data_IF_017223072623
#
_entry.id   IF_017223072623
#
_cell.length_a   1.000
_cell.length_b   1.000
_cell.length_c   1.000
_cell.angle_alpha   90.00
_cell.angle_beta   90.00
_cell.angle_gamma   90.00
#
_symmetry.space_group_name_H-M   'P 1'
#
loop_
_entity.id
_entity.type
_entity.pdbx_description
1 polymer ?
#
# COMPACT_ATOMS: atom_id res chain seq x y z
N UNK A 1 15.00 42.11 9.58
CA UNK A 1 15.12 41.47 10.63
C UNK A 1 14.19 40.20 10.80
N UNK A 2 12.16 40.79 11.01
CA UNK A 2 11.45 39.53 11.42
C UNK A 2 10.84 38.60 10.39
N UNK A 3 10.86 39.34 8.98
CA UNK A 3 10.56 39.01 8.19
C UNK A 3 11.44 37.88 6.97
N UNK A 4 12.53 38.18 7.49
CA UNK A 4 14.01 37.37 6.82
C UNK A 4 13.97 35.76 7.53
N UNK A 5 13.90 36.21 8.87
CA UNK A 5 13.47 35.27 9.78
C UNK A 5 12.77 34.19 9.46
N UNK A 6 11.53 34.48 9.48
CA UNK A 6 9.94 33.56 8.64
C UNK A 6 10.33 33.15 7.73
N UNK A 7 10.72 33.93 6.60
CA UNK A 7 10.97 33.33 5.19
C UNK A 7 11.90 32.06 5.04
N UNK A 8 13.20 32.14 6.40
CA UNK A 8 13.89 31.20 6.48
C UNK A 8 13.94 30.12 7.13
N UNK A 9 12.71 30.45 7.87
CA UNK A 9 12.03 29.36 8.42
C UNK A 9 11.10 28.28 7.93
N UNK A 10 10.04 29.01 7.21
CA UNK A 10 9.07 28.66 5.99
C UNK A 10 10.36 27.32 5.09
N UNK A 11 11.27 28.05 4.57
CA UNK A 11 12.21 27.31 3.61
C UNK A 11 12.98 26.08 4.47
N UNK A 12 13.18 26.16 5.79
CA UNK A 12 13.90 25.00 6.03
C UNK A 12 12.48 23.91 6.79
N UNK A 13 11.33 23.92 6.88
CA UNK A 13 10.57 23.56 6.61
C UNK A 13 9.66 22.73 6.03
N UNK A 14 9.63 23.63 4.76
CA UNK A 14 9.18 23.08 3.52
C UNK A 14 10.67 22.37 2.56
N UNK A 15 11.94 22.36 2.98
CA UNK A 15 12.97 21.09 2.72
C UNK A 15 12.94 20.35 3.53
N UNK A 16 12.42 19.87 4.55
CA UNK A 16 12.29 18.73 5.46
C UNK A 16 10.65 18.02 4.67
N UNK A 17 9.97 18.99 4.53
CA UNK A 17 8.20 18.40 4.40
C UNK A 17 9.11 17.72 2.89
N UNK A 18 10.07 18.27 2.01
CA UNK A 18 10.16 17.57 0.51
C UNK A 18 11.12 16.17 0.66
N UNK A 19 12.25 16.13 1.93
CA UNK A 19 12.81 15.03 2.17
C UNK A 19 11.83 13.87 2.76
N UNK A 20 10.87 14.29 3.81
CA UNK A 20 9.60 13.83 4.04
C UNK A 20 8.77 13.09 2.93
N UNK A 21 8.21 13.68 1.83
CA UNK A 21 7.57 13.13 1.22
C UNK A 21 8.28 12.42 0.28
N UNK A 22 9.70 12.66 -0.10
CA UNK A 22 10.34 11.67 -1.18
C UNK A 22 10.97 10.37 -0.25
N UNK A 23 10.84 10.46 1.59
CA UNK A 23 10.94 9.07 2.07
C UNK A 23 9.47 8.06 2.39
N UNK A 24 8.69 9.09 2.49
CA UNK A 24 7.30 7.92 2.59
C UNK A 24 6.97 7.62 1.04
N UNK A 25 7.20 8.24 -0.26
CA UNK A 25 7.11 7.67 -1.63
C UNK A 25 8.08 6.51 -1.44
N UNK A 26 9.07 6.41 -1.21
CA UNK A 26 10.02 5.33 -1.33
C UNK A 26 10.03 4.43 -0.26
N UNK A 27 9.41 4.30 0.82
CA UNK A 27 8.59 3.79 1.67
C UNK A 27 7.35 2.66 0.93
N UNK A 28 6.66 3.26 0.28
CA UNK A 28 5.10 3.49 -0.76
C UNK A 28 5.45 2.19 -1.60
N UNK A 29 6.60 2.94 -2.47
CA UNK A 29 6.58 1.85 -3.89
C UNK A 29 7.45 0.45 -3.69
N UNK A 30 8.39 0.51 -2.31
CA UNK A 30 9.04 -0.70 -2.19
C UNK A 30 8.59 -1.41 -1.17
N UNK A 31 7.63 -1.26 -0.34
CA UNK A 31 6.58 -2.04 0.31
C UNK A 31 6.22 -3.19 -0.60
N UNK A 32 6.65 -4.59 0.00
CA UNK A 32 6.10 -5.94 -0.67
C UNK A 32 5.37 -6.51 0.59
N UNK A 33 4.28 -7.40 0.46
CA UNK A 33 4.40 -8.00 1.06
C UNK A 33 4.59 -9.54 1.39
N UNK A 34 5.22 -10.08 2.38
CA UNK A 34 6.14 -11.47 1.95
C UNK A 34 5.38 -12.33 2.46
N UNK A 35 3.87 -12.59 2.11
CA UNK A 35 3.06 -13.93 2.34
C UNK A 35 2.81 -14.31 3.87
N UNK A 36 3.31 -13.73 4.61
CA UNK A 36 3.63 -14.22 6.10
C UNK A 36 2.88 -12.58 7.48
N UNK A 37 2.31 -13.27 7.79
CA UNK A 37 1.53 -12.40 8.87
C UNK A 37 0.03 -12.28 8.07
N UNK A 38 -0.75 -10.77 8.36
CA UNK A 38 -2.03 -10.71 8.23
C UNK A 38 -2.21 -9.58 7.29
N UNK A 39 -2.69 -9.97 5.97
CA UNK A 39 -2.51 -9.33 4.46
C UNK A 39 -3.12 -7.78 4.77
N UNK A 40 -3.95 -7.54 5.71
CA UNK A 40 -5.36 -6.68 5.88
C UNK A 40 -3.84 -5.58 6.56
N UNK A 41 -3.68 -6.03 7.48
CA UNK A 41 -2.31 -5.35 8.45
C UNK A 41 -1.45 -4.24 7.79
N UNK A 42 -0.83 -5.35 7.14
CA UNK A 42 -0.21 -5.13 5.64
C UNK A 42 -1.01 -3.86 4.70
N UNK A 43 -1.82 -3.86 4.62
CA UNK A 43 -2.65 -3.09 3.32
C UNK A 43 -3.07 -1.86 4.22
N UNK A 44 -3.28 -2.18 5.38
CA UNK A 44 -3.75 -0.59 6.31
C UNK A 44 -2.51 0.18 6.92
N UNK A 45 -1.09 -0.59 6.58
CA UNK A 45 0.10 0.61 7.20
C UNK A 45 0.70 0.95 5.81
N UNK A 46 0.22 0.35 4.56
CA UNK A 46 0.34 1.09 3.00
C UNK A 46 -0.38 2.36 3.05
N UNK A 47 -1.72 2.29 3.41
CA UNK A 47 -3.07 3.08 3.67
C UNK A 47 -2.28 3.95 4.80
N UNK A 48 -1.68 3.81 6.02
CA UNK A 48 -1.44 5.03 6.95
C UNK A 48 -0.19 5.72 6.07
N UNK A 49 0.36 5.17 5.33
CA UNK A 49 1.79 6.11 4.25
C UNK A 49 0.99 6.86 3.35
N UNK A 50 -0.15 6.53 3.13
CA UNK A 50 -0.48 7.38 2.02
C UNK A 50 -1.58 8.40 2.46
N UNK A 51 -2.03 8.03 4.39
CA UNK A 51 -2.80 9.33 5.07
C UNK A 51 -1.72 10.29 5.06
N UNK A 52 -0.25 9.78 5.01
CA UNK A 52 0.77 10.69 5.93
C UNK A 52 0.98 11.82 4.92
N UNK A 53 0.86 11.22 3.61
CA UNK A 53 1.04 11.83 1.77
C UNK A 53 0.13 13.05 1.66
N UNK A 54 -1.22 12.46 1.70
CA UNK A 54 -2.16 13.61 1.84
C UNK A 54 -1.76 14.62 2.67
N UNK A 55 -1.30 14.35 4.28
CA UNK A 55 -1.46 15.78 5.13
C UNK A 55 -0.24 16.35 4.45
N UNK A 56 0.97 15.85 3.22
CA UNK A 56 1.67 16.60 2.58
C UNK A 56 1.37 17.17 1.48
N UNK A 57 0.11 17.70 1.68
CA UNK A 57 -0.50 17.88 -0.07
C UNK A 57 -0.46 16.61 -1.17
N UNK A 58 0.24 15.93 -0.62
CA UNK A 58 0.30 14.62 -1.90
C UNK A 58 -0.81 13.67 -2.06
N UNK A 59 -2.07 14.01 -2.04
CA UNK A 59 -3.42 13.14 -2.06
C UNK A 59 -2.78 12.49 -3.43
N UNK A 60 -2.95 10.49 -2.77
CA UNK A 60 -3.09 9.71 -4.22
C UNK A 60 -4.78 9.34 -4.49
N UNK A 61 -4.97 8.76 -5.84
CA UNK A 61 -6.21 8.67 -6.32
C UNK A 61 -6.34 6.91 -5.32
N UNK A 62 -7.50 6.85 -5.23
CA UNK A 62 -7.90 5.40 -5.16
C UNK A 62 -7.29 4.68 -5.81
N UNK A 63 -7.81 4.80 -6.95
CA UNK A 63 -7.39 3.70 -8.06
C UNK A 63 -5.82 3.11 -7.97
N UNK A 64 -5.05 4.33 -7.81
CA UNK A 64 -3.61 4.21 -7.56
C UNK A 64 -2.99 3.13 -6.30
N UNK A 65 -3.58 3.19 -5.37
CA UNK A 65 -3.51 3.37 -4.43
C UNK A 65 -3.63 1.38 -4.63
N UNK A 66 -5.06 1.17 -5.17
CA UNK A 66 -5.46 0.01 -5.24
C UNK A 66 -4.52 -1.09 -6.56
N UNK A 67 -4.36 -0.18 -7.39
CA UNK A 67 -2.64 -0.68 -7.94
C UNK A 67 -1.49 -1.24 -7.17
N UNK A 68 -1.02 -0.10 -6.46
CA UNK A 68 0.15 -0.14 -5.67
C UNK A 68 0.15 -1.73 -4.86
N UNK A 69 -1.06 -1.51 -3.84
CA UNK A 69 -1.49 -2.55 -3.40
C UNK A 69 -1.33 -4.17 -4.10
N UNK A 70 -1.99 -4.09 -5.41
CA UNK A 70 -1.75 -5.46 -5.96
C UNK A 70 -0.58 -5.77 -6.21
N UNK A 71 0.29 -4.78 -6.71
CA UNK A 71 1.72 -5.31 -7.90
C UNK A 71 2.75 -5.08 -6.51
N UNK A 72 2.02 -5.50 -5.16
CA UNK A 72 3.12 -5.58 -3.98
C UNK A 72 3.02 -6.62 -3.26
N UNK A 73 1.83 -7.28 -3.91
CA UNK A 73 1.29 -8.71 -3.50
C UNK A 73 2.57 -10.03 -4.18
N UNK A 74 2.77 -10.88 -3.71
CA UNK A 74 3.79 -11.90 -3.73
C UNK A 74 2.93 -12.93 -4.95
N UNK A 75 4.12 -13.79 -5.51
CA UNK A 75 3.51 -14.29 -6.67
C UNK A 75 1.93 -15.44 -6.51
N UNK A 76 2.22 -15.48 -5.08
CA UNK A 76 1.05 -16.74 -4.62
C UNK A 76 -0.24 -16.27 -4.91
N UNK A 77 -0.60 -15.01 -4.86
CA UNK A 77 -1.77 -14.20 -4.83
C UNK A 77 -2.19 -14.12 -6.76
N UNK A 78 -1.18 -14.84 -7.63
CA UNK A 78 -1.27 -14.60 -8.83
C UNK A 78 -2.43 -15.23 -9.55
N UNK A 79 -3.54 -16.04 -9.04
CA UNK A 79 -4.54 -16.47 -9.53
C UNK A 79 -5.73 -14.98 -9.26
N UNK A 80 -5.81 -14.31 -7.95
CA UNK A 80 -6.41 -12.97 -7.04
C UNK A 80 -6.02 -11.78 -8.31
N UNK A 81 -4.91 -11.78 -8.35
CA UNK A 81 -4.46 -10.84 -9.32
C UNK A 81 -4.80 -10.68 -11.10
N UNK A 82 -4.87 -12.19 -11.73
CA UNK A 82 -5.51 -12.40 -12.51
C UNK A 82 -7.10 -11.99 -12.61
N UNK A 83 -7.81 -12.46 -11.59
CA UNK A 83 -9.27 -11.95 -11.56
C UNK A 83 -9.87 -10.25 -11.48
N UNK A 84 -9.05 -9.61 -10.38
CA UNK A 84 -8.88 -8.08 -10.73
C UNK A 84 -8.64 -8.09 -12.11
N UNK A 85 -7.42 -7.94 -12.83
CA UNK A 85 -6.90 -7.31 -14.06
C UNK A 85 -8.38 -7.85 -15.13
N UNK A 86 -8.73 -9.15 -15.61
CA UNK A 86 -9.79 -9.53 -16.05
C UNK A 86 -11.07 -9.05 -15.84
N UNK A 87 -11.50 -8.16 -14.76
CA UNK A 87 -12.68 -7.85 -14.27
C UNK A 87 -13.03 -6.43 -14.61
N UNK A 88 -14.15 -5.59 -15.23
CA UNK A 88 -14.17 -4.91 -15.90
C UNK A 88 -14.08 -3.61 -15.35
N UNK A 89 -14.79 -3.81 -13.95
CA UNK A 89 -15.01 -3.18 -12.53
C UNK A 89 -14.08 -2.64 -12.13
N UNK A 90 -13.71 -1.60 -11.61
CA UNK A 90 -12.62 -1.31 -10.58
C UNK A 90 -13.29 -1.51 -9.32
N UNK A 91 -12.21 -1.93 -8.22
CA UNK A 91 -12.34 -2.34 -6.61
C UNK A 91 -12.67 -1.01 -5.84
N UNK A 92 -13.37 -0.87 -4.89
CA UNK A 92 -12.78 0.07 -3.65
C UNK A 92 -11.88 -0.82 -2.75
N UNK A 93 -11.06 0.20 -1.82
CA UNK A 93 -10.10 -0.17 -1.10
C UNK A 93 -10.73 -1.38 -0.44
N UNK A 94 -11.90 -1.21 0.30
CA UNK A 94 -12.53 -1.82 1.14
C UNK A 94 -12.65 -3.19 0.55
N UNK A 95 -13.35 -3.51 -0.68
CA UNK A 95 -13.11 -4.46 -1.78
C UNK A 95 -12.23 -5.44 -1.44
N UNK A 96 -10.88 -4.76 -2.05
CA UNK A 96 -9.74 -5.45 -2.30
C UNK A 96 -8.87 -5.44 -0.89
N UNK A 97 -8.93 -4.78 0.36
CA UNK A 97 -9.11 -5.62 1.40
C UNK A 97 -9.63 -6.63 1.60
N UNK A 98 -11.02 -7.18 1.58
CA UNK A 98 -11.59 -7.70 2.03
C UNK A 98 -11.50 -8.88 0.77
N UNK A 99 -11.06 -8.82 -0.27
CA UNK A 99 -10.97 -10.11 -1.32
C UNK A 99 -9.52 -10.30 -1.18
N UNK A 100 -8.76 -9.72 -0.79
CA UNK A 100 -7.07 -9.82 -0.50
C UNK A 100 -7.38 -10.92 1.24
N UNK A 101 -7.86 -10.60 1.85
CA UNK A 101 -8.05 -11.49 3.27
C UNK A 101 -8.83 -12.53 3.26
N UNK A 102 -9.64 -12.83 2.04
CA UNK A 102 -10.28 -14.17 1.67
C UNK A 102 -9.24 -14.79 0.58
N UNK A 103 -8.58 -14.17 0.48
CA UNK A 103 -7.69 -15.13 -0.87
C UNK A 103 -6.31 -15.74 0.25
N UNK A 104 -5.76 -14.70 1.05
CA UNK A 104 -5.00 -15.50 1.85
C UNK A 104 -5.56 -16.51 2.77
N UNK A 105 -6.51 -16.75 3.37
CA UNK A 105 -7.01 -17.63 3.88
C UNK A 105 -7.31 -18.87 3.01
N UNK A 106 -7.96 -18.48 2.10
CA UNK A 106 -7.73 -19.89 1.16
C UNK A 106 -6.20 -20.14 0.80
N UNK A 107 -5.14 -19.49 0.38
CA UNK A 107 -3.80 -19.67 0.65
C UNK A 107 -3.27 -20.76 1.83
N UNK A 108 -3.91 -20.31 2.88
CA UNK A 108 -3.62 -21.01 3.61
C UNK A 108 -4.28 -22.27 4.28
N UNK A 109 -4.83 -22.84 3.40
CA UNK A 109 -6.21 -24.07 3.92
C UNK A 109 -4.85 -24.78 2.50
N UNK A 110 -5.10 -24.56 1.43
CA UNK A 110 -4.04 -24.87 0.03
C UNK A 110 -3.02 -25.99 0.82
N UNK A 111 -2.20 -24.60 1.88
CA UNK A 111 -0.71 -25.38 2.52
C UNK A 111 -1.05 -26.04 3.17
N UNK A 112 -2.03 -26.24 4.12
CA UNK A 112 -2.36 -27.26 5.13
C UNK A 112 -2.51 -28.23 4.27
N UNK A 113 -3.35 -28.45 3.36
CA UNK A 113 -3.88 -29.49 3.04
C UNK A 113 -2.86 -30.33 1.67
N UNK A 114 -1.60 -29.88 1.41
CA UNK A 114 -0.78 -29.89 0.72
C UNK A 114 0.34 -30.71 1.58
N UNK A 115 0.05 -30.82 2.97
CA UNK A 115 1.00 -31.17 3.71
C UNK A 115 0.49 -32.36 4.22
N UNK A 116 -0.84 -32.89 4.21
CA UNK A 116 -1.19 -34.07 4.78
C UNK A 116 -1.36 -35.13 3.46
N UNK A 117 -1.17 -34.85 2.54
CA UNK A 117 -1.05 -35.35 0.87
C UNK A 117 0.37 -36.17 0.94
N UNK A 118 1.45 -35.94 1.40
CA UNK A 118 2.74 -36.36 0.99
C UNK A 118 2.69 -37.29 2.32
#
# INVERSE_FOLDING_TARGET
MRKNFLAEIEKHFAKNDKVETSVLFQSLISMKYQGKGNVREYIMEMLSIASKLKALKHELPEDLLVHLILISLPSEFGRFKVSYYYQKEKWSLNELISYCAQEEERLKQEKVESIYLV
#
